data_IF_107157265935
#
_entry.id   IF_107157265935
#
_cell.length_a   1.000
_cell.length_b   1.000
_cell.length_c   1.000
_cell.angle_alpha   90.00
_cell.angle_beta   90.00
_cell.angle_gamma   90.00
#
_symmetry.space_group_name_H-M   'P 1'
#
loop_
_entity.id
_entity.type
_entity.pdbx_description
1 polymer ?
#
# COMPACT_ATOMS: atom_id res chain seq x y z
N UNK A 1 47.26 -33.62 -9.44
CA UNK A 1 47.50 -33.62 -7.98
C UNK A 1 48.11 -32.33 -7.50
N UNK A 2 47.90 -31.05 -7.50
CA UNK A 2 46.91 -30.52 -6.61
C UNK A 2 46.81 -31.38 -5.27
N UNK A 3 46.99 -30.24 -4.16
CA UNK A 3 46.97 -29.33 -3.69
C UNK A 3 48.21 -28.84 -2.12
N UNK A 4 48.78 -27.55 -2.57
CA UNK A 4 49.52 -27.13 -1.01
C UNK A 4 48.96 -25.82 -0.64
N UNK A 5 48.70 -26.22 0.75
CA UNK A 5 47.94 -25.26 2.02
C UNK A 5 48.43 -24.32 2.37
N UNK A 6 47.72 -22.99 2.25
CA UNK A 6 48.29 -22.49 4.02
C UNK A 6 49.25 -21.20 3.70
N UNK A 7 48.38 -19.49 3.62
CA UNK A 7 48.37 -19.05 3.81
C UNK A 7 49.31 -18.39 4.70
N UNK A 8 50.42 -17.01 4.02
CA UNK A 8 50.93 -15.91 4.89
C UNK A 8 50.91 -14.68 3.84
N UNK A 9 50.06 -13.93 4.13
CA UNK A 9 50.96 -11.93 4.45
C UNK A 9 51.42 -11.74 3.45
N UNK A 10 51.34 -10.49 2.88
CA UNK A 10 51.84 -9.22 2.73
C UNK A 10 52.61 -9.03 1.73
N UNK A 11 51.99 -8.47 0.45
CA UNK A 11 52.65 -7.12 -0.60
C UNK A 11 51.98 -7.16 -1.68
N UNK A 12 51.88 -6.07 -2.58
CA UNK A 12 52.04 -5.02 -2.22
C UNK A 12 50.47 -4.27 -2.19
N UNK A 13 50.24 -3.26 -1.60
CA UNK A 13 48.91 -1.79 -2.01
C UNK A 13 49.47 -0.97 -2.67
N UNK A 14 48.86 -0.83 -3.50
CA UNK A 14 49.27 0.53 -4.69
C UNK A 14 48.04 1.16 -6.02
N UNK A 15 47.84 2.50 -4.68
CA UNK A 15 47.31 3.28 -5.42
C UNK A 15 45.84 2.99 -6.26
N UNK A 16 44.57 2.85 -5.61
CA UNK A 16 43.40 4.11 -5.77
C UNK A 16 42.80 4.73 -4.32
N UNK A 17 42.63 5.73 -4.03
CA UNK A 17 42.05 6.20 -3.01
C UNK A 17 40.99 5.98 -2.04
N UNK A 18 41.01 5.52 -0.87
CA UNK A 18 40.30 5.64 0.17
C UNK A 18 39.02 6.91 -0.05
N UNK A 19 37.77 6.46 -0.57
CA UNK A 19 36.85 6.63 -0.67
C UNK A 19 35.93 5.96 0.83
N UNK A 20 36.00 6.93 1.87
CA UNK A 20 35.57 6.40 2.88
C UNK A 20 34.24 6.69 2.90
N UNK A 21 33.16 6.76 1.72
CA UNK A 21 31.64 6.53 1.96
C UNK A 21 31.32 5.47 1.37
N UNK A 22 31.84 4.71 1.54
CA UNK A 22 31.17 3.06 1.12
C UNK A 22 30.09 3.16 1.90
N UNK A 23 28.64 3.32 1.89
CA UNK A 23 27.01 3.04 2.62
C UNK A 23 27.66 1.89 3.44
N UNK A 24 26.97 2.00 4.71
CA UNK A 24 27.25 0.63 5.35
C UNK A 24 25.83 -0.22 4.93
N UNK A 25 25.69 -1.53 4.84
CA UNK A 25 25.08 -2.61 4.23
C UNK A 25 23.40 -1.97 4.37
N UNK A 26 23.41 -1.32 5.65
CA UNK A 26 22.02 -0.93 6.23
C UNK A 26 21.31 0.34 5.26
N UNK A 27 22.29 0.91 4.57
CA UNK A 27 22.48 2.25 3.69
C UNK A 27 21.84 1.52 1.99
N UNK A 28 21.96 0.28 1.59
CA UNK A 28 22.13 -0.52 0.35
C UNK A 28 20.63 -1.16 0.82
N UNK A 29 19.82 -1.18 1.54
CA UNK A 29 18.57 -1.55 1.78
C UNK A 29 17.37 -0.33 2.18
N UNK A 30 18.38 0.70 2.08
CA UNK A 30 16.81 2.48 1.68
C UNK A 30 15.92 2.28 0.64
N UNK A 31 16.03 0.93 -0.43
CA UNK A 31 15.18 1.31 -1.57
C UNK A 31 14.95 -0.48 -1.94
N UNK A 32 14.91 -1.65 -1.28
CA UNK A 32 14.27 -2.70 -1.38
C UNK A 32 12.73 -2.65 -0.75
N UNK A 33 11.62 -2.01 -1.51
CA UNK A 33 10.32 -2.18 -1.45
C UNK A 33 10.22 -3.83 -1.44
N UNK A 34 10.30 -4.43 -0.13
CA UNK A 34 9.44 -5.82 0.40
C UNK A 34 8.40 -6.32 -0.13
N UNK A 35 8.41 -7.06 -1.34
CA UNK A 35 7.22 -6.91 -1.90
C UNK A 35 5.63 -7.39 -0.85
N UNK A 36 5.09 -6.46 -1.23
CA UNK A 36 3.90 -6.27 -0.65
C UNK A 36 2.99 -8.26 -0.73
N UNK A 37 2.64 -8.99 -0.14
CA UNK A 37 1.92 -10.50 -0.13
C UNK A 37 0.51 -9.86 -1.14
N UNK A 38 0.42 -8.48 -1.17
CA UNK A 38 -0.89 -8.03 -1.74
C UNK A 38 -0.34 -6.28 -2.45
N UNK A 39 -1.05 -6.35 -3.66
CA UNK A 39 -0.92 -5.10 -4.61
C UNK A 39 -1.72 -4.78 -5.42
N UNK A 40 -2.78 -3.53 -4.97
CA UNK A 40 -3.92 -3.19 -6.27
C UNK A 40 -3.48 -3.07 -7.53
N UNK A 41 -4.31 -4.23 -8.47
CA UNK A 41 -3.65 -4.12 -9.66
C UNK A 41 -4.65 -2.43 -10.59
N UNK A 42 -3.96 -1.48 -10.75
CA UNK A 42 -4.89 -0.13 -11.42
C UNK A 42 -5.62 -0.51 -12.35
N UNK A 43 -5.26 -1.50 -13.26
CA UNK A 43 -5.88 -2.24 -14.24
C UNK A 43 -7.27 -2.93 -14.53
N UNK A 44 -7.71 -3.24 -12.98
CA UNK A 44 -9.13 -3.89 -12.88
C UNK A 44 -10.07 -2.71 -13.36
N UNK A 45 -11.07 -3.35 -13.65
CA UNK A 45 -12.07 -2.74 -14.31
C UNK A 45 -13.49 -2.58 -12.80
N UNK A 46 -14.03 -1.83 -12.87
CA UNK A 46 -15.19 -1.59 -11.80
C UNK A 46 -16.54 -2.48 -12.53
N UNK A 47 -17.19 -3.38 -11.67
CA UNK A 47 -17.52 -4.37 -12.59
C UNK A 47 -19.43 -4.40 -11.92
N UNK A 48 -19.78 -4.06 -10.74
CA UNK A 48 -21.16 -4.08 -9.75
C UNK A 48 -20.63 -2.65 -8.87
N UNK A 49 -21.46 -1.67 -8.41
CA UNK A 49 -22.08 -1.39 -7.09
C UNK A 49 -22.18 -2.60 -5.83
N UNK A 50 -21.97 -2.04 -5.15
CA UNK A 50 -22.50 -2.87 -3.84
C UNK A 50 -23.19 -2.28 -3.16
N UNK A 51 -24.43 -2.71 -2.73
CA UNK A 51 -25.38 -1.75 -1.72
C UNK A 51 -26.18 -0.75 -2.39
N UNK A 52 -26.76 0.31 -2.18
CA UNK A 52 -27.45 1.09 -2.69
C UNK A 52 -26.41 2.73 -3.40
N UNK A 53 -27.33 2.83 -4.22
CA UNK A 53 -26.63 4.44 -4.42
C UNK A 53 -26.42 5.75 -3.55
N UNK A 54 -25.25 6.65 -3.86
CA UNK A 54 -25.41 7.82 -3.01
C UNK A 54 -26.37 8.63 -3.04
N UNK A 55 -27.57 8.97 -4.52
CA UNK A 55 -28.82 9.66 -4.66
C UNK A 55 -29.76 8.48 -4.16
N UNK A 56 -29.83 7.57 -4.10
CA UNK A 56 -30.97 6.56 -2.70
C UNK A 56 -30.43 6.27 -1.67
N UNK A 57 -29.63 7.18 -0.87
CA UNK A 57 -29.09 7.10 0.61
C UNK A 57 -28.96 8.30 1.04
N UNK A 58 -29.41 9.56 0.01
CA UNK A 58 -29.27 10.77 0.58
C UNK A 58 -27.88 11.41 1.39
N UNK A 59 -26.99 11.00 0.40
CA UNK A 59 -25.46 10.84 0.58
C UNK A 59 -24.49 11.74 -0.16
N UNK A 60 -24.96 12.46 -1.14
CA UNK A 60 -24.87 13.21 -1.89
C UNK A 60 -25.58 14.59 -2.67
N UNK A 61 -25.01 15.60 -3.02
CA UNK A 61 -25.90 16.42 -3.41
C UNK A 61 -25.88 16.64 -4.53
N UNK A 62 -25.66 15.48 -5.36
CA UNK A 62 -26.57 15.16 -6.41
C UNK A 62 -25.31 15.60 -7.98
N UNK A 63 -24.24 16.07 -7.57
CA UNK A 63 -23.79 16.62 -8.50
C UNK A 63 -21.81 15.39 -8.55
N UNK A 64 -21.53 14.89 -7.12
CA UNK A 64 -20.70 13.93 -7.51
C UNK A 64 -21.54 12.89 -6.81
N UNK A 65 -21.08 11.69 -7.78
CA UNK A 65 -21.68 10.42 -6.80
C UNK A 65 -21.15 9.55 -5.76
N UNK A 66 -20.79 10.67 -4.81
CA UNK A 66 -19.65 9.42 -3.93
C UNK A 66 -20.18 10.47 -2.28
N UNK A 67 -20.46 9.11 -1.13
CA UNK A 67 -19.44 7.58 -1.31
C UNK A 67 -20.17 6.49 -1.73
N UNK A 68 -19.16 5.85 -2.15
CA UNK A 68 -19.60 4.75 -3.32
C UNK A 68 -18.39 3.49 -2.92
N UNK A 69 -19.29 2.27 -2.57
CA UNK A 69 -18.26 0.91 -2.50
C UNK A 69 -18.65 0.11 -4.34
N UNK A 70 -17.89 -0.08 -4.84
CA UNK A 70 -17.69 -0.77 -5.99
C UNK A 70 -16.89 -2.29 -6.00
N UNK A 71 -17.33 -3.52 -7.01
CA UNK A 71 -16.37 -4.75 -6.71
C UNK A 71 -15.59 -4.59 -8.08
N UNK A 72 -14.34 -4.79 -8.01
CA UNK A 72 -13.68 -4.84 -9.34
C UNK A 72 -13.63 -6.32 -10.12
N UNK A 73 -12.79 -6.33 -11.08
CA UNK A 73 -13.16 -7.75 -12.12
C UNK A 73 -12.25 -8.57 -11.18
N UNK A 74 -11.47 -8.18 -10.41
CA UNK A 74 -10.71 -9.19 -9.88
C UNK A 74 -11.22 -9.63 -8.38
N UNK A 75 -11.98 -9.11 -8.44
CA UNK A 75 -12.88 -9.27 -7.06
C UNK A 75 -12.44 -8.43 -5.69
N UNK A 76 -11.27 -7.99 -6.07
CA UNK A 76 -11.11 -6.31 -5.15
C UNK A 76 -12.08 -5.62 -4.82
N UNK A 77 -12.24 -4.56 -3.97
CA UNK A 77 -13.14 -3.87 -3.33
C UNK A 77 -12.42 -2.40 -3.45
N UNK A 78 -13.25 -1.96 -4.57
CA UNK A 78 -12.63 -0.10 -4.67
C UNK A 78 -13.60 0.77 -3.30
N UNK A 79 -13.08 1.69 -2.68
CA UNK A 79 -14.33 2.47 -2.02
C UNK A 79 -13.79 4.10 -2.18
N UNK A 80 -14.72 4.76 -2.32
CA UNK A 80 -14.98 6.33 -2.90
C UNK A 80 -15.14 6.94 -1.57
N UNK A 81 -14.49 7.71 -0.77
CA UNK A 81 -15.49 8.73 -0.11
C UNK A 81 -14.27 9.62 0.09
N UNK A 82 -14.47 9.99 1.66
CA UNK A 82 -13.69 11.66 1.80
C UNK A 82 -12.39 11.32 2.50
N UNK A 83 -11.31 11.67 1.06
CA UNK A 83 -9.83 11.40 1.72
C UNK A 83 -9.69 12.51 3.37
N UNK A 84 -9.38 11.92 4.43
CA UNK A 84 -9.13 12.50 5.65
C UNK A 84 -7.76 11.81 6.00
N UNK A 85 -6.67 11.27 5.14
CA UNK A 85 -5.44 10.88 5.65
C UNK A 85 -4.50 11.96 6.45
N UNK A 86 -4.44 13.53 6.43
CA UNK A 86 -4.14 14.49 6.94
C UNK A 86 -4.46 14.76 8.30
N UNK A 87 -6.10 14.20 8.35
CA UNK A 87 -6.89 14.67 9.66
C UNK A 87 -6.53 13.45 10.67
N UNK A 88 -5.71 12.08 9.96
CA UNK A 88 -6.27 10.93 10.95
C UNK A 88 -4.80 10.77 10.94
N UNK A 89 -3.60 11.18 10.34
CA UNK A 89 -2.30 10.44 10.23
C UNK A 89 -1.36 10.22 11.72
N UNK A 90 -1.98 11.66 13.03
CA UNK A 90 -1.46 11.91 14.36
C UNK A 90 -2.74 11.10 15.18
N UNK A 91 -3.46 10.00 14.58
CA UNK A 91 -4.50 9.73 15.76
C UNK A 91 -5.18 8.56 15.15
N UNK A 92 -4.08 7.98 14.71
CA UNK A 92 -4.60 6.30 14.35
C UNK A 92 -4.21 5.57 15.31
N UNK A 93 -4.87 4.49 15.70
CA UNK A 93 -5.25 3.02 16.69
C UNK A 93 -3.86 2.69 16.38
N UNK A 94 -3.46 2.41 17.56
CA UNK A 94 -2.40 1.16 17.82
C UNK A 94 -2.54 0.19 16.83
N UNK A 95 -1.71 -0.07 16.19
CA UNK A 95 -1.54 -1.46 14.86
C UNK A 95 -2.36 -0.99 13.97
N UNK A 96 -2.66 0.61 13.67
CA UNK A 96 -2.61 0.94 12.01
C UNK A 96 -1.71 1.83 11.63
N UNK A 97 -1.47 1.49 10.50
CA UNK A 97 -0.32 2.64 9.44
C UNK A 97 -0.99 3.28 8.32
N UNK A 98 -0.32 4.46 8.04
CA UNK A 98 -0.56 4.33 6.08
C UNK A 98 0.52 4.67 5.94
N UNK A 99 1.11 3.98 4.61
CA UNK A 99 2.09 3.90 4.16
C UNK A 99 2.00 5.07 2.94
N UNK A 100 3.08 5.05 2.04
CA UNK A 100 3.57 6.59 1.32
C UNK A 100 2.63 6.37 0.17
N UNK A 101 1.73 5.24 -0.36
CA UNK A 101 1.25 4.86 -1.33
C UNK A 101 -0.22 4.52 -1.15
N UNK A 102 -0.50 4.86 0.38
CA UNK A 102 -1.51 4.59 1.14
C UNK A 102 -2.60 5.44 1.19
N UNK A 103 -3.55 5.96 1.27
CA UNK A 103 -4.90 6.80 1.72
C UNK A 103 -6.05 6.63 2.27
N UNK A 104 -6.23 7.61 3.75
CA UNK A 104 -7.27 6.97 4.36
C UNK A 104 -8.70 7.57 3.67
N UNK A 105 -9.46 7.31 3.30
CA UNK A 105 -11.10 7.25 2.96
C UNK A 105 -11.98 7.01 3.66
N UNK A 106 -12.61 8.22 4.14
CA UNK A 106 -14.28 8.03 5.28
C UNK A 106 -15.53 8.27 4.37
N UNK A 107 -16.42 7.00 4.73
CA UNK A 107 -17.46 6.90 4.34
C UNK A 107 -18.65 6.78 4.97
N UNK A 108 -20.14 7.37 4.54
CA UNK A 108 -21.00 7.31 6.10
C UNK A 108 -20.96 5.73 6.31
N UNK A 109 -21.69 5.26 7.40
CA UNK A 109 -22.02 4.35 8.13
C UNK A 109 -23.29 3.36 7.40
N UNK A 110 -23.96 4.42 6.78
CA UNK A 110 -25.13 3.52 5.95
C UNK A 110 -25.19 3.64 4.60
N UNK A 111 -23.71 4.13 3.73
CA UNK A 111 -23.28 3.26 2.75
C UNK A 111 -22.45 1.98 2.72
N UNK A 112 -21.54 1.87 3.66
CA UNK A 112 -21.58 0.66 3.97
C UNK A 112 -22.06 -0.90 4.54
N UNK A 113 -23.23 0.06 5.47
CA UNK A 113 -24.42 -1.19 5.60
C UNK A 113 -25.35 -1.89 4.69
N UNK A 114 -26.08 -0.35 3.45
CA UNK A 114 -26.39 -0.98 2.71
C UNK A 114 -25.61 -2.28 1.54
N UNK A 115 -24.59 -2.26 1.41
CA UNK A 115 -23.28 -3.06 0.66
C UNK A 115 -23.76 -4.09 1.49
N UNK A 116 -23.87 -4.60 2.72
CA UNK A 116 -24.12 -6.00 3.55
C UNK A 116 -24.66 -6.78 2.94
N UNK A 117 -25.63 -6.70 1.58
CA UNK A 117 -26.44 -7.89 1.25
C UNK A 117 -25.95 -8.31 0.10
N UNK A 118 -24.97 -7.44 -0.36
CA UNK A 118 -24.35 -7.91 -1.67
C UNK A 118 -22.60 -8.43 -1.70
N UNK A 119 -21.95 -8.42 -0.37
CA UNK A 119 -21.01 -8.84 0.46
C UNK A 119 -21.24 -10.21 0.98
N UNK A 120 -20.91 -11.66 0.69
CA UNK A 120 -20.93 -13.14 1.24
C UNK A 120 -20.55 -12.83 2.56
N UNK A 121 -21.44 -13.59 3.62
CA UNK A 121 -20.98 -14.03 4.85
C UNK A 121 -19.10 -15.08 4.95
N UNK A 122 -18.69 -14.24 5.69
CA UNK A 122 -17.15 -15.29 5.84
C UNK A 122 -17.45 -16.40 6.13
#
# INVERSE_FOLDING_TARGET
MSVGDTTVTQKICSSVLFSLDAPTPERCMEGLDMPHPWEADPSTDMVRRLGRSPEELDTTNHVKGCPDIWELSNGDIAVIGRDLTRSYAHRLPEGASIAANERLVVIPRITLISAKADIPDA
#
